data_IF_177646182483
#
_entry.id   IF_177646182483
#
_cell.length_a   1.000
_cell.length_b   1.000
_cell.length_c   1.000
_cell.angle_alpha   90.00
_cell.angle_beta   90.00
_cell.angle_gamma   90.00
#
_symmetry.space_group_name_H-M   'P 1'
#
loop_
_entity.id
_entity.type
_entity.pdbx_description
1 polymer ?
#
# COMPACT_ATOMS: atom_id res chain seq x y z
N UNK A 1 -39.87 6.36 -14.38
CA UNK A 1 -38.57 6.03 -14.07
C UNK A 1 -37.53 7.18 -13.44
N UNK A 2 -37.11 6.56 -11.85
CA UNK A 2 -36.56 7.29 -11.22
C UNK A 2 -35.15 8.35 -12.13
N UNK A 3 -34.74 9.16 -11.97
CA UNK A 3 -33.75 9.70 -12.49
C UNK A 3 -32.12 8.92 -12.02
N UNK A 4 -31.44 8.70 -12.60
CA UNK A 4 -29.96 8.05 -12.11
C UNK A 4 -29.24 9.12 -12.03
N UNK A 5 -28.51 9.73 -10.68
CA UNK A 5 -27.56 10.90 -10.55
C UNK A 5 -26.05 10.50 -11.58
N UNK A 6 -25.91 12.02 -11.80
CA UNK A 6 -24.41 12.03 -12.15
C UNK A 6 -23.60 11.57 -11.47
N UNK A 7 -22.64 10.15 -11.45
CA UNK A 7 -21.66 9.94 -10.36
C UNK A 7 -20.66 10.43 -10.99
N UNK A 8 -19.99 11.05 -11.99
CA UNK A 8 -18.79 11.87 -12.06
C UNK A 8 -18.91 12.93 -11.35
N UNK A 9 -19.62 13.59 -11.59
CA UNK A 9 -20.15 14.83 -10.66
C UNK A 9 -20.03 14.45 -8.72
N UNK A 10 -20.54 13.78 -8.69
CA UNK A 10 -20.46 13.67 -7.43
C UNK A 10 -19.58 12.79 -6.52
N UNK A 11 -18.56 12.18 -7.74
CA UNK A 11 -17.26 11.90 -6.92
C UNK A 11 -16.16 13.23 -6.67
N UNK A 12 -16.46 13.88 -8.27
CA UNK A 12 -15.26 14.95 -8.27
C UNK A 12 -15.94 16.03 -7.02
N UNK A 13 -16.92 16.56 -6.48
CA UNK A 13 -17.40 17.50 -5.59
C UNK A 13 -17.13 16.18 -4.16
N UNK A 14 -17.23 14.96 -4.00
CA UNK A 14 -16.72 14.02 -2.69
C UNK A 14 -15.51 14.88 -2.20
N UNK A 15 -14.52 15.21 -2.99
CA UNK A 15 -13.20 15.58 -3.13
C UNK A 15 -13.06 16.58 -1.93
N UNK A 16 -14.29 17.53 -2.43
CA UNK A 16 -13.89 19.09 -1.68
C UNK A 16 -14.14 18.58 0.17
N UNK A 17 -13.20 20.01 0.74
CA UNK A 17 -13.47 19.97 1.88
C UNK A 17 -15.19 20.35 1.99
N UNK A 18 -15.63 19.71 2.80
CA UNK A 18 -16.87 20.09 3.26
C UNK A 18 -18.51 19.62 2.83
N UNK A 19 -18.01 18.84 1.78
CA UNK A 19 -18.99 18.65 0.93
C UNK A 19 -19.19 16.92 1.13
N UNK A 20 -20.67 16.51 1.36
CA UNK A 20 -20.93 15.47 1.77
C UNK A 20 -22.19 14.52 1.33
N UNK A 21 -22.20 13.43 1.00
CA UNK A 21 -23.04 12.65 -0.02
C UNK A 21 -24.69 12.94 0.34
N UNK A 22 -24.83 13.79 1.74
CA UNK A 22 -26.44 14.12 2.14
C UNK A 22 -26.47 15.60 1.51
N UNK A 23 -25.53 16.44 1.32
CA UNK A 23 -25.42 17.64 0.32
C UNK A 23 -25.56 17.79 -1.18
N UNK A 24 -25.09 16.70 -1.50
CA UNK A 24 -25.00 16.17 -3.06
C UNK A 24 -26.72 15.22 -3.20
N UNK A 25 -27.13 15.04 -2.03
CA UNK A 25 -28.69 14.18 -2.45
C UNK A 25 -29.43 15.24 -2.29
N UNK A 26 -29.39 16.49 -1.53
CA UNK A 26 -30.22 17.76 -1.75
C UNK A 26 -30.26 18.25 -2.91
N UNK A 27 -29.16 18.68 -3.28
CA UNK A 27 -28.77 18.94 -4.77
C UNK A 27 -29.63 17.87 -5.91
N UNK A 28 -29.33 17.18 -6.29
CA UNK A 28 -29.40 15.76 -7.20
C UNK A 28 -30.93 16.12 -6.96
N UNK A 29 -31.90 16.27 -5.76
CA UNK A 29 -33.01 16.11 -5.48
C UNK A 29 -33.75 17.53 -6.09
N UNK A 30 -33.14 18.73 -5.74
CA UNK A 30 -33.48 19.89 -7.07
C UNK A 30 -33.34 20.09 -7.86
N UNK A 31 -32.72 19.26 -8.93
CA UNK A 31 -32.33 18.97 -10.13
C UNK A 31 -33.31 18.05 -10.70
N UNK A 32 -34.08 17.09 -10.08
CA UNK A 32 -35.02 16.28 -10.06
C UNK A 32 -36.13 17.06 -10.16
N UNK A 33 -36.40 18.16 -9.65
CA UNK A 33 -37.70 18.73 -8.93
C UNK A 33 -37.49 19.77 -10.56
N UNK A 34 -36.29 20.32 -10.95
CA UNK A 34 -36.83 21.19 -12.26
C UNK A 34 -37.01 20.38 -13.33
N UNK A 35 -36.76 19.22 -13.47
CA UNK A 35 -36.52 18.42 -14.49
C UNK A 35 -38.06 17.79 -14.40
N UNK A 36 -39.21 17.68 -13.42
CA UNK A 36 -40.44 16.94 -13.47
C UNK A 36 -39.99 15.78 -13.34
N UNK A 37 -38.50 15.46 -12.82
CA UNK A 37 -38.57 13.76 -12.59
C UNK A 37 -38.34 13.52 -11.28
N UNK A 38 -38.30 12.17 -11.36
CA UNK A 38 -38.58 11.07 -9.77
C UNK A 38 -37.44 11.06 -8.89
N UNK A 39 -37.12 11.37 -8.21
CA UNK A 39 -35.70 11.60 -7.25
C UNK A 39 -35.64 10.17 -6.55
N UNK A 40 -34.59 9.41 -6.30
CA UNK A 40 -33.90 8.51 -5.67
C UNK A 40 -34.28 9.03 -4.23
N UNK A 41 -34.39 8.24 -3.35
CA UNK A 41 -34.64 8.32 -1.79
C UNK A 41 -33.08 7.93 -1.04
N UNK A 42 -32.54 8.91 0.03
CA UNK A 42 -31.58 8.76 0.10
C UNK A 42 -30.65 7.02 0.20
N UNK A 43 -31.35 6.75 0.48
CA UNK A 43 -30.68 5.38 0.77
C UNK A 43 -30.47 4.63 -0.46
N UNK A 44 -31.10 4.66 -1.44
CA UNK A 44 -30.79 4.72 -2.67
C UNK A 44 -29.64 5.08 -3.49
N UNK A 45 -29.56 6.60 -3.61
CA UNK A 45 -29.18 7.35 -3.94
C UNK A 45 -27.36 7.03 -3.11
N UNK A 46 -27.53 6.49 -2.02
CA UNK A 46 -25.95 6.43 -1.62
C UNK A 46 -25.43 4.61 -1.51
N UNK A 47 -26.64 3.89 -2.11
CA UNK A 47 -25.96 2.36 -2.28
C UNK A 47 -26.07 2.19 -3.94
N UNK A 48 -26.51 3.25 -4.85
CA UNK A 48 -25.65 3.51 -6.42
C UNK A 48 -24.64 4.34 -6.22
N UNK A 49 -24.17 4.53 -5.31
CA UNK A 49 -22.83 5.91 -5.38
C UNK A 49 -22.10 4.58 -4.93
N UNK A 50 -22.21 4.05 -3.91
CA UNK A 50 -21.44 2.86 -3.81
C UNK A 50 -21.35 1.17 -4.52
N UNK A 51 -22.43 1.23 -5.57
CA UNK A 51 -22.54 0.40 -6.35
C UNK A 51 -21.51 0.97 -7.08
N UNK A 52 -21.11 2.09 -7.62
CA UNK A 52 -20.49 2.78 -8.79
C UNK A 52 -18.93 2.95 -8.55
N UNK A 53 -19.10 2.93 -6.69
CA UNK A 53 -17.25 2.95 -6.38
C UNK A 53 -16.97 1.36 -6.95
N UNK A 54 -17.71 0.24 -6.04
CA UNK A 54 -17.48 -0.89 -6.31
C UNK A 54 -17.32 -1.13 -7.74
N UNK A 55 -17.65 -1.01 -8.98
CA UNK A 55 -17.57 -1.45 -9.60
C UNK A 55 -16.23 -0.66 -10.28
N UNK A 56 -15.69 0.70 -10.44
CA UNK A 56 -14.65 1.21 -10.47
C UNK A 56 -13.18 0.57 -9.47
N UNK A 57 -13.55 0.35 -8.08
CA UNK A 57 -12.70 -0.65 -7.61
C UNK A 57 -12.65 -2.23 -7.92
N UNK A 58 -12.80 -2.51 -9.45
CA UNK A 58 -11.77 -3.54 -10.13
C UNK A 58 -10.37 -3.39 -9.91
N UNK A 59 -10.27 -3.72 -8.90
CA UNK A 59 -9.28 -4.12 -8.15
C UNK A 59 -8.23 -4.90 -9.38
N UNK A 60 -7.45 -4.39 -9.89
CA UNK A 60 -6.93 -5.16 -11.20
C UNK A 60 -5.84 -6.54 -10.44
N UNK A 61 -6.65 -7.49 -10.31
CA UNK A 61 -6.02 -8.97 -9.38
C UNK A 61 -4.86 -9.48 -10.79
N UNK A 62 -3.77 -8.34 -10.29
CA UNK A 62 -2.55 -9.13 -10.68
C UNK A 62 -2.06 -10.90 -10.49
N UNK A 63 -2.14 -11.66 -11.56
CA UNK A 63 -2.40 -12.81 -11.15
C UNK A 63 -0.68 -13.20 -10.77
N UNK A 64 -0.51 -13.58 -9.36
CA UNK A 64 0.91 -13.62 -9.14
C UNK A 64 1.21 -15.31 -9.07
N UNK A 65 2.26 -15.31 -9.08
CA UNK A 65 2.75 -17.40 -9.07
C UNK A 65 3.16 -17.33 -7.68
N UNK A 66 3.13 -18.75 -7.30
CA UNK A 66 3.42 -19.36 -6.12
C UNK A 66 4.87 -19.22 -6.71
N UNK A 67 5.98 -18.20 -5.06
CA UNK A 67 7.22 -18.25 -5.45
C UNK A 67 7.90 -17.26 -5.63
N UNK A 68 6.87 -16.53 -7.07
CA UNK A 68 7.64 -15.65 -7.75
C UNK A 68 8.09 -14.18 -6.96
N UNK A 69 7.47 -13.74 -5.53
CA UNK A 69 7.54 -12.10 -5.56
C UNK A 69 7.88 -12.56 -4.25
N UNK A 70 8.39 -11.74 -3.27
CA UNK A 70 8.42 -11.03 -1.64
C UNK A 70 8.18 -9.82 -1.61
N UNK A 71 6.96 -9.08 -1.21
CA UNK A 71 7.37 -7.46 -0.94
C UNK A 71 7.82 -7.37 0.45
N UNK A 72 9.03 -6.43 0.74
CA UNK A 72 9.60 -5.98 1.70
C UNK A 72 9.42 -4.60 2.43
N UNK A 73 9.25 -4.67 3.70
CA UNK A 73 9.11 -2.81 4.44
C UNK A 73 9.29 -2.96 5.74
N UNK A 74 9.59 -1.79 6.46
CA UNK A 74 9.76 -1.56 7.52
C UNK A 74 8.29 -1.32 7.95
N UNK A 75 7.61 -1.59 9.29
CA UNK A 75 6.29 -1.51 9.89
C UNK A 75 6.80 0.27 10.03
N UNK A 76 5.86 0.70 9.86
CA UNK A 76 6.06 2.07 10.32
C UNK A 76 6.81 2.60 11.39
N UNK A 77 6.07 3.60 12.78
CA UNK A 77 6.19 3.43 13.96
C UNK A 77 6.93 2.19 14.51
N UNK A 78 8.10 2.36 15.55
CA UNK A 78 8.80 1.77 15.97
C UNK A 78 7.48 1.13 17.49
N UNK A 79 7.70 -0.03 17.38
CA UNK A 79 7.26 -1.02 18.92
C UNK A 79 8.29 -0.49 20.05
N UNK A 80 7.70 -0.42 21.29
CA UNK A 80 8.31 0.46 22.51
C UNK A 80 8.25 -1.20 23.52
N UNK A 81 9.73 -2.05 23.86
CA UNK A 81 9.68 -2.58 24.42
C UNK A 81 9.49 -1.77 25.86
N UNK A 82 9.56 -2.60 27.02
CA UNK A 82 10.09 -1.77 28.26
C UNK A 82 10.35 -2.88 28.67
N UNK A 83 11.39 -2.29 29.52
CA UNK A 83 12.30 -3.55 30.89
C UNK A 83 11.30 -3.73 31.64
N UNK A 84 10.87 -4.58 32.45
CA UNK A 84 10.17 -4.51 33.33
C UNK A 84 10.46 -4.23 34.66
N UNK A 85 12.22 -4.30 35.00
CA UNK A 85 12.91 -3.99 36.25
C UNK A 85 13.17 -2.80 36.59
N UNK A 86 13.79 -1.94 34.92
CA UNK A 86 14.13 -0.75 35.14
C UNK A 86 13.02 0.36 34.50
N UNK A 87 12.39 0.28 33.99
CA UNK A 87 11.19 0.53 33.41
C UNK A 87 11.83 1.42 32.58
N UNK A 88 12.62 0.79 31.55
CA UNK A 88 14.08 1.50 30.37
C UNK A 88 12.63 1.34 28.82
N UNK A 89 12.82 2.00 28.37
CA UNK A 89 12.14 2.34 27.00
C UNK A 89 12.93 1.62 25.89
N UNK A 90 13.41 1.29 25.07
CA UNK A 90 13.79 0.74 23.78
C UNK A 90 13.24 0.21 22.69
N UNK A 91 13.30 1.10 21.43
CA UNK A 91 12.43 1.14 20.38
C UNK A 91 13.19 0.03 19.71
N UNK A 92 11.84 -0.80 18.86
CA UNK A 92 12.15 -1.92 18.56
C UNK A 92 11.27 -1.95 16.85
N UNK A 93 12.28 -1.61 15.59
CA UNK A 93 11.42 -1.65 14.55
C UNK A 93 11.54 -3.26 13.67
N UNK A 94 10.22 -3.19 13.39
CA UNK A 94 9.47 -4.45 12.79
C UNK A 94 9.72 -4.23 11.48
N UNK A 95 10.46 -5.21 11.12
CA UNK A 95 10.37 -5.81 9.06
C UNK A 95 9.74 -6.80 8.98
N UNK A 96 8.92 -6.43 7.95
CA UNK A 96 7.81 -7.47 7.49
C UNK A 96 8.16 -7.73 5.78
N UNK A 97 7.97 -9.04 6.07
CA UNK A 97 8.53 -9.43 4.61
C UNK A 97 7.34 -10.54 3.90
N UNK A 98 6.67 -10.41 2.94
CA UNK A 98 5.13 -11.22 2.30
C UNK A 98 5.29 -11.40 1.66
N UNK A 99 4.92 -13.23 1.01
CA UNK A 99 5.35 -13.83 0.09
C UNK A 99 3.66 -13.21 -0.84
N UNK A 100 4.30 -12.74 -1.83
CA UNK A 100 2.54 -12.04 -2.60
C UNK A 100 1.92 -12.88 -3.07
N UNK A 101 1.60 -14.12 -3.32
CA UNK A 101 1.13 -14.85 -3.90
C UNK A 101 0.15 -15.41 -2.09
N UNK A 102 0.96 -16.68 -1.14
CA UNK A 102 0.36 -17.29 -0.80
C UNK A 102 -0.50 -15.78 1.20
N UNK A 103 0.25 -14.67 0.92
CA UNK A 103 0.04 -13.96 1.74
C UNK A 103 0.74 -14.59 2.85
N UNK A 104 2.18 -15.46 2.97
CA UNK A 104 2.73 -15.54 4.15
C UNK A 104 3.84 -14.74 4.24
N UNK A 105 3.92 -14.48 5.76
CA UNK A 105 4.29 -13.21 6.36
C UNK A 105 5.65 -14.09 7.17
N UNK A 106 7.13 -12.95 7.28
CA UNK A 106 7.72 -13.46 8.08
C UNK A 106 7.87 -12.16 8.76
N UNK A 107 7.87 -11.74 10.11
CA UNK A 107 8.01 -10.91 10.98
C UNK A 107 8.57 -10.69 12.02
N UNK A 108 9.86 -9.90 11.74
CA UNK A 108 10.98 -9.61 13.28
C UNK A 108 11.13 -8.09 13.21
N UNK A 109 11.50 -8.13 14.71
CA UNK A 109 12.16 -6.85 15.58
C UNK A 109 13.49 -6.56 15.64
N UNK A 110 14.21 -5.24 15.43
CA UNK A 110 15.58 -5.28 14.83
C UNK A 110 15.65 -4.15 16.21
N UNK A 111 16.88 -3.52 16.67
CA UNK A 111 17.34 -2.64 17.42
C UNK A 111 17.03 -1.04 16.77
N UNK A 112 17.27 -1.40 15.45
CA UNK A 112 17.57 -0.08 14.46
C UNK A 112 16.83 -0.89 13.05
N UNK A 113 17.02 0.50 12.05
CA UNK A 113 16.62 0.20 10.78
C UNK A 113 17.81 0.44 9.54
N UNK A 114 19.10 0.68 10.34
CA UNK A 114 20.19 0.44 9.24
C UNK A 114 20.61 -0.77 8.24
N UNK A 115 21.66 -0.53 7.59
CA UNK A 115 21.68 -1.69 6.31
C UNK A 115 22.10 -2.70 6.88
N UNK A 116 22.73 -3.13 7.82
CA UNK A 116 23.23 -4.47 8.50
C UNK A 116 22.24 -4.92 9.06
N UNK A 117 20.94 -4.56 9.60
CA UNK A 117 19.54 -4.97 10.19
C UNK A 117 18.75 -5.46 8.95
N UNK A 118 18.64 -4.44 8.35
CA UNK A 118 18.12 -4.36 6.58
C UNK A 118 18.84 -5.82 5.83
N UNK A 119 20.10 -6.14 5.83
CA UNK A 119 20.53 -7.21 4.94
C UNK A 119 20.52 -8.70 5.67
N UNK A 120 20.51 -8.34 7.39
CA UNK A 120 20.27 -9.52 8.19
C UNK A 120 18.61 -10.19 8.08
N UNK A 121 18.12 -8.67 7.85
CA UNK A 121 16.58 -9.12 8.06
C UNK A 121 16.41 -10.12 6.62
N UNK A 122 16.98 -10.12 5.51
CA UNK A 122 16.50 -10.73 4.43
C UNK A 122 17.20 -11.89 4.14
N UNK A 123 18.15 -12.35 4.90
CA UNK A 123 18.75 -13.62 5.50
C UNK A 123 17.59 -14.07 6.41
N UNK A 124 17.45 -13.48 7.26
CA UNK A 124 16.46 -14.67 8.32
C UNK A 124 15.45 -14.78 7.49
N UNK A 125 14.68 -13.91 6.68
CA UNK A 125 13.48 -14.19 5.85
C UNK A 125 13.95 -15.23 5.06
N UNK A 126 14.64 -15.44 4.19
CA UNK A 126 14.94 -16.32 3.23
C UNK A 126 15.19 -17.82 3.78
N UNK A 127 15.53 -17.59 4.72
CA UNK A 127 16.45 -19.09 6.14
C UNK A 127 14.42 -19.45 6.21
N UNK A 128 14.06 -18.32 6.90
CA UNK A 128 12.75 -18.82 6.83
C UNK A 128 11.64 -19.38 6.13
N UNK A 129 11.55 -18.74 4.72
CA UNK A 129 10.97 -18.72 3.78
C UNK A 129 11.35 -20.60 3.28
N UNK A 130 12.19 -20.71 3.49
CA UNK A 130 13.53 -22.03 2.89
C UNK A 130 13.94 -21.54 1.60
N UNK A 131 13.81 -20.99 1.13
CA UNK A 131 14.32 -20.57 -0.43
C UNK A 131 14.35 -19.00 -0.49
N UNK A 132 14.45 -18.51 -1.77
CA UNK A 132 14.90 -17.24 -2.48
C UNK A 132 13.82 -17.26 -3.58
N UNK A 133 12.43 -15.79 -3.49
CA UNK A 133 12.31 -15.41 -4.86
C UNK A 133 12.64 -14.87 -5.76
N UNK A 134 12.65 -14.93 -7.12
CA UNK A 134 13.27 -14.12 -7.87
C UNK A 134 12.97 -12.89 -7.81
N UNK A 135 12.01 -12.56 -7.76
CA UNK A 135 11.83 -10.65 -7.04
C UNK A 135 11.37 -10.70 -6.07
N UNK A 136 12.43 -9.51 -5.51
CA UNK A 136 11.62 -8.90 -4.25
C UNK A 136 11.36 -7.08 -4.40
N UNK A 137 10.12 -6.81 -4.00
CA UNK A 137 9.85 -5.73 -4.01
C UNK A 137 10.17 -4.86 -2.70
N UNK A 138 10.93 -3.38 -2.68
CA UNK A 138 11.17 -3.15 -1.75
C UNK A 138 10.16 -1.94 -1.95
N UNK A 139 9.94 -1.40 -0.60
CA UNK A 139 9.59 -0.01 -0.73
C UNK A 139 10.72 1.11 -0.95
N UNK A 140 10.34 2.64 -1.23
CA UNK A 140 12.37 3.23 -1.64
C UNK A 140 12.55 3.97 0.16
N UNK A 141 12.82 2.94 0.77
CA UNK A 141 13.43 3.60 1.99
C UNK A 141 15.11 3.56 2.20
N UNK A 142 15.11 4.59 2.39
CA UNK A 142 16.42 5.57 2.51
C UNK A 142 17.77 4.07 2.70
N UNK A 143 17.51 3.25 3.09
CA UNK A 143 18.38 2.20 3.32
C UNK A 143 18.82 1.08 2.20
N UNK A 144 17.51 1.27 1.42
CA UNK A 144 17.57 0.43 -0.02
C UNK A 144 18.04 1.31 -1.18
N UNK A 145 17.74 2.38 -0.73
CA UNK A 145 17.94 3.49 -2.26
C UNK A 145 19.13 4.64 -1.81
N UNK A 146 20.58 5.01 -2.77
CA UNK A 146 20.87 6.25 -2.18
C UNK A 146 19.95 7.41 -3.52
N UNK A 147 19.89 8.32 -2.14
CA UNK A 147 19.04 9.30 -2.95
C UNK A 147 19.91 10.04 -3.78
N UNK A 148 20.30 10.28 -4.94
CA UNK A 148 20.28 10.90 -6.02
C UNK A 148 19.25 11.64 -6.56
N UNK A 149 19.08 12.92 -6.44
CA UNK A 149 17.73 13.83 -6.98
C UNK A 149 17.95 13.58 -8.97
N UNK A 150 17.32 12.55 -9.41
CA UNK A 150 17.24 12.86 -10.98
C UNK A 150 17.42 11.84 -11.69
N UNK A 151 16.58 10.79 -11.94
CA UNK A 151 16.15 10.01 -12.73
C UNK A 151 15.56 8.83 -12.09
N UNK A 152 13.90 8.54 -12.33
CA UNK A 152 13.57 7.89 -11.44
C UNK A 152 13.68 5.97 -12.51
N UNK A 153 14.46 5.82 -13.46
CA UNK A 153 15.39 4.77 -13.71
C UNK A 153 16.26 4.17 -13.36
N UNK A 154 16.91 5.19 -12.27
CA UNK A 154 18.80 4.93 -11.97
C UNK A 154 18.69 5.22 -10.43
N UNK A 155 17.84 4.45 -9.81
CA UNK A 155 17.51 4.94 -8.23
C UNK A 155 18.59 3.57 -7.54
N UNK A 156 19.83 4.40 -7.73
CA UNK A 156 21.22 3.61 -7.12
C UNK A 156 20.45 3.32 -5.85
N UNK A 157 20.51 1.54 -6.16
CA UNK A 157 20.69 0.74 -5.14
C UNK A 157 22.14 1.20 -4.13
N UNK A 158 21.85 0.71 -2.45
CA UNK A 158 22.98 0.81 -1.63
C UNK A 158 23.87 -0.40 -2.49
N UNK A 159 25.07 -0.03 -2.26
CA UNK A 159 25.98 -1.34 -3.13
C UNK A 159 25.66 -2.63 -2.20
N UNK A 160 25.79 -2.71 -0.93
CA UNK A 160 25.52 -3.91 -0.30
C UNK A 160 24.33 -4.65 -0.42
N UNK A 161 23.26 -3.71 -0.54
CA UNK A 161 22.11 -4.03 -1.08
C UNK A 161 22.20 -4.98 -2.37
N UNK A 162 22.99 -4.30 -3.30
CA UNK A 162 22.95 -4.32 -4.39
C UNK A 162 24.02 -6.45 -4.67
N UNK A 163 24.64 -6.16 -4.08
CA UNK A 163 25.91 -7.36 -3.63
C UNK A 163 24.94 -8.55 -3.10
N UNK A 164 23.83 -8.20 -2.23
CA UNK A 164 23.26 -9.27 -1.64
C UNK A 164 22.27 -9.74 -2.71
N UNK A 165 21.65 -9.10 -3.87
CA UNK A 165 20.69 -9.43 -4.86
C UNK A 165 21.35 -10.33 -5.40
N UNK A 166 22.80 -9.75 -5.84
CA UNK A 166 23.49 -10.80 -7.09
C UNK A 166 23.59 -12.01 -6.23
N UNK A 167 24.28 -12.21 -4.93
CA UNK A 167 24.36 -13.35 -4.39
C UNK A 167 23.50 -14.71 -4.24
N UNK A 168 22.32 -13.87 -3.73
CA UNK A 168 21.05 -14.60 -3.95
C UNK A 168 20.40 -15.00 -5.25
N UNK A 169 20.75 -14.31 -6.35
CA UNK A 169 20.16 -14.25 -7.53
C UNK A 169 19.02 -13.78 -8.12
N UNK A 170 18.47 -12.91 -6.93
CA UNK A 170 16.91 -12.51 -6.83
C UNK A 170 17.90 -10.51 -7.85
N UNK A 171 16.20 -9.97 -8.69
CA UNK A 171 15.77 -9.05 -8.79
C UNK A 171 15.48 -7.97 -8.33
N UNK A 172 15.99 -6.67 -7.52
CA UNK A 172 15.18 -5.90 -6.92
C UNK A 172 13.99 -4.64 -7.74
N UNK A 173 13.09 -4.93 -7.05
CA UNK A 173 11.86 -3.76 -8.14
C UNK A 173 11.74 -3.00 -6.91
N UNK A 174 12.51 -1.52 -6.84
CA UNK A 174 11.90 -0.35 -6.24
C UNK A 174 10.37 -0.17 -6.40
N UNK A 175 9.58 0.10 -5.42
CA UNK A 175 7.96 0.61 -5.50
C UNK A 175 8.15 2.05 -5.77
N UNK A 176 7.23 2.19 -6.70
CA UNK A 176 7.02 3.66 -7.78
C UNK A 176 6.82 4.53 -6.40
N UNK A 177 8.04 5.80 -6.53
CA UNK A 177 7.57 6.79 -5.36
C UNK A 177 6.09 7.97 -5.83
N UNK A 178 5.65 7.62 -4.81
CA UNK A 178 4.06 8.22 -4.92
C UNK A 178 2.64 7.71 -5.67
N UNK A 179 3.04 6.43 -5.96
CA UNK A 179 1.74 5.71 -6.33
C UNK A 179 1.41 4.34 -5.50
N UNK A 180 1.12 4.90 -4.18
CA UNK A 180 0.20 3.55 -3.07
C UNK A 180 -0.35 2.60 -3.54
N UNK A 181 -1.42 2.95 -5.24
CA UNK A 181 -1.83 1.55 -5.70
C UNK A 181 -1.58 0.61 -6.36
N UNK A 182 0.08 0.42 -6.49
CA UNK A 182 1.21 -0.18 -6.88
C UNK A 182 1.29 -1.68 -5.86
N UNK A 183 0.75 -1.00 -4.72
CA UNK A 183 0.93 -2.09 -3.97
C UNK A 183 -0.40 -2.76 -3.63
N UNK A 184 -0.46 -4.18 -4.13
CA UNK A 184 -1.75 -4.95 -3.66
C UNK A 184 -2.16 -5.11 -2.20
N UNK A 185 -2.86 -4.45 -1.85
CA UNK A 185 -3.54 -5.06 0.06
C UNK A 185 -3.25 -6.38 0.25
#
# INVERSE_FOLDING_TARGET
NKRMPNFDYIRKELLRNGVNKKLLWVEYCEECRMSSEEPLMYSQFCYYIQKDEEKRRATMHIPRKPGEQVEVDWAGDPAHIIDPDTGEITDAWIFVGVLTYSQYAFVKAYMNEKTDNWIKAHVQMFDFFGGVTPMLVSDNCTTAVNHKKSDWYNTALNTTYHEMAEHYNLAILPARVRKPKDKPN
#
